data_IF_529744723890
#
_entry.id   IF_529744723890
#
_cell.length_a   1.000
_cell.length_b   1.000
_cell.length_c   1.000
_cell.angle_alpha   90.00
_cell.angle_beta   90.00
_cell.angle_gamma   90.00
#
_symmetry.space_group_name_H-M   'P 1'
#
loop_
_entity.id
_entity.type
_entity.pdbx_description
1 polymer ?
#
# COMPACT_ATOMS: atom_id res chain seq x y z
N UNK A 1 -7.94 25.54 -28.63
CA UNK A 1 -8.16 24.54 -27.81
C UNK A 1 -7.03 23.75 -26.44
N UNK A 2 -6.95 23.92 -25.65
CA UNK A 2 -6.68 23.07 -24.18
C UNK A 2 -6.97 21.76 -24.35
N UNK A 3 -5.89 20.85 -23.75
CA UNK A 3 -6.40 19.87 -23.54
C UNK A 3 -7.91 19.55 -22.88
N UNK A 4 -7.65 20.56 -21.87
CA UNK A 4 -9.30 20.75 -20.71
C UNK A 4 -10.17 20.99 -21.92
N UNK A 5 -10.21 21.59 -22.20
CA UNK A 5 -11.36 21.99 -23.53
C UNK A 5 -12.13 20.91 -24.21
N UNK A 6 -10.87 20.36 -24.91
CA UNK A 6 -11.47 19.03 -25.59
C UNK A 6 -11.69 17.53 -24.79
N UNK A 7 -11.31 18.10 -23.49
CA UNK A 7 -12.25 16.58 -22.86
C UNK A 7 -13.60 16.85 -22.30
N UNK A 8 -13.57 17.85 -21.74
CA UNK A 8 -14.64 18.78 -21.73
C UNK A 8 -15.81 18.89 -22.64
N UNK A 9 -15.84 19.16 -24.23
CA UNK A 9 -16.41 18.39 -25.19
C UNK A 9 -16.95 17.08 -25.70
N UNK A 10 -15.91 15.88 -25.35
CA UNK A 10 -15.69 15.02 -25.70
C UNK A 10 -17.15 13.96 -24.46
N UNK A 11 -16.48 14.58 -23.26
CA UNK A 11 -17.23 14.33 -22.45
C UNK A 11 -19.10 14.32 -22.37
N UNK A 12 -19.49 15.86 -22.76
CA UNK A 12 -20.81 16.10 -22.88
C UNK A 12 -21.88 15.36 -24.16
N UNK A 13 -20.85 15.03 -24.83
CA UNK A 13 -21.63 13.46 -25.46
C UNK A 13 -21.66 12.20 -25.26
N UNK A 14 -20.73 12.02 -24.38
CA UNK A 14 -21.04 10.28 -23.57
C UNK A 14 -21.95 10.18 -22.74
N UNK A 15 -22.41 8.42 -23.06
CA UNK A 15 -23.36 8.12 -22.07
C UNK A 15 -23.05 8.07 -20.61
N UNK A 16 -24.26 8.77 -19.47
CA UNK A 16 -24.04 8.29 -18.28
C UNK A 16 -22.96 7.44 -17.38
N UNK A 17 -23.25 6.34 -17.82
CA UNK A 17 -22.49 4.94 -17.56
C UNK A 17 -20.92 4.97 -17.78
N UNK A 18 -20.58 5.59 -19.01
CA UNK A 18 -19.00 5.39 -19.06
C UNK A 18 -18.26 6.80 -18.43
N UNK A 19 -19.37 8.14 -18.00
CA UNK A 19 -18.78 9.43 -17.26
C UNK A 19 -18.36 8.48 -15.92
N UNK A 20 -19.25 7.36 -15.39
CA UNK A 20 -19.35 7.31 -14.06
C UNK A 20 -18.16 6.25 -13.94
N UNK A 21 -17.59 5.12 -14.84
CA UNK A 21 -16.24 4.97 -14.97
C UNK A 21 -15.07 5.79 -15.34
N UNK A 22 -15.37 7.05 -16.15
CA UNK A 22 -14.13 7.73 -15.89
C UNK A 22 -14.36 8.51 -15.06
N UNK A 23 -14.84 8.92 -14.14
CA UNK A 23 -14.82 9.55 -13.13
C UNK A 23 -14.32 8.69 -11.50
N UNK A 24 -14.34 7.05 -12.03
CA UNK A 24 -13.89 6.49 -11.00
C UNK A 24 -12.28 6.50 -11.29
N UNK A 25 -11.79 6.30 -12.88
CA UNK A 25 -10.29 6.52 -13.27
C UNK A 25 -10.08 7.83 -12.63
N UNK A 26 -10.66 8.82 -12.33
CA UNK A 26 -9.67 10.27 -12.58
C UNK A 26 -9.51 9.76 -10.96
N UNK A 27 -10.47 9.83 -10.12
CA UNK A 27 -10.21 9.43 -8.73
C UNK A 27 -9.23 8.01 -8.04
N UNK A 28 -8.99 7.51 -8.71
CA UNK A 28 -7.94 6.40 -8.45
C UNK A 28 -6.62 6.75 -9.46
N UNK A 29 -6.59 7.54 -10.22
CA UNK A 29 -5.39 8.41 -10.23
C UNK A 29 -4.83 9.65 -9.80
N UNK A 30 -5.69 10.16 -9.40
CA UNK A 30 -5.33 11.26 -7.79
C UNK A 30 -5.33 10.55 -6.75
N UNK A 31 -5.36 9.47 -6.26
CA UNK A 31 -5.45 8.51 -4.97
C UNK A 31 -3.79 8.27 -5.36
N UNK A 32 -3.69 7.63 -6.31
CA UNK A 32 -2.06 6.92 -6.37
C UNK A 32 -1.47 7.86 -6.29
N UNK A 33 -1.87 9.53 -7.42
CA UNK A 33 -0.69 10.23 -7.06
C UNK A 33 -0.10 11.01 -5.98
N UNK A 34 -1.39 10.62 -4.78
CA UNK A 34 -1.15 11.09 -3.43
C UNK A 34 -0.18 10.46 -2.84
N UNK A 35 -0.26 8.93 -3.21
CA UNK A 35 0.49 7.68 -2.25
C UNK A 35 1.77 7.96 -3.14
N UNK A 36 1.87 7.96 -4.21
CA UNK A 36 3.36 8.23 -4.64
C UNK A 36 4.23 9.05 -4.24
N UNK A 37 3.73 9.99 -3.36
CA UNK A 37 4.86 11.52 -2.71
C UNK A 37 5.30 10.96 -1.94
N UNK A 38 5.15 10.01 -0.96
CA UNK A 38 6.01 9.64 -0.04
C UNK A 38 6.35 8.18 -0.87
N UNK A 39 7.24 7.81 -1.66
CA UNK A 39 7.46 6.18 -1.74
C UNK A 39 8.63 6.44 -0.71
N UNK A 40 8.31 5.72 -0.02
CA UNK A 40 8.95 4.91 1.18
C UNK A 40 9.26 3.74 0.33
N UNK A 41 10.87 3.42 -0.05
CA UNK A 41 11.07 1.90 -0.31
C UNK A 41 10.49 1.25 0.29
N UNK A 42 10.02 0.10 -0.48
CA UNK A 42 9.24 -1.21 0.06
C UNK A 42 10.75 -1.76 0.79
N UNK A 43 10.56 -2.09 2.20
CA UNK A 43 11.74 -2.78 3.04
C UNK A 43 12.13 -3.65 2.03
N UNK A 44 13.63 -3.86 1.83
CA UNK A 44 14.17 -4.85 1.46
C UNK A 44 13.35 -6.05 2.09
N UNK A 45 12.97 -7.10 1.39
CA UNK A 45 12.83 -8.80 1.78
C UNK A 45 13.78 -9.22 3.04
N UNK A 46 13.40 -9.68 3.96
CA UNK A 46 14.35 -10.43 5.17
C UNK A 46 15.21 -9.23 5.79
N UNK A 47 14.63 -7.71 5.96
CA UNK A 47 15.30 -6.95 6.92
C UNK A 47 14.33 -6.62 7.67
N UNK A 48 14.54 -7.21 9.19
CA UNK A 48 13.91 -6.52 10.34
C UNK A 48 13.73 -4.91 10.37
N UNK A 49 12.56 -4.11 10.64
CA UNK A 49 12.30 -2.63 10.88
C UNK A 49 13.67 -2.57 12.49
N UNK A 50 14.68 -1.62 12.07
CA UNK A 50 15.27 -1.34 13.64
C UNK A 50 16.22 -2.56 14.19
N UNK A 51 16.49 -2.43 15.73
CA UNK A 51 17.98 -3.42 15.63
C UNK A 51 17.38 -4.21 16.64
N UNK A 52 17.95 -5.52 16.68
CA UNK A 52 16.82 -7.22 17.17
C UNK A 52 18.14 -6.80 18.30
N UNK A 53 17.54 -6.39 19.49
CA UNK A 53 18.43 -7.06 20.92
C UNK A 53 18.14 -8.41 21.33
N UNK A 54 19.36 -8.82 21.43
CA UNK A 54 18.86 -10.48 21.79
C UNK A 54 18.73 -10.18 23.75
N UNK A 55 18.04 -10.54 24.51
CA UNK A 55 18.57 -11.17 25.76
C UNK A 55 19.52 -11.69 26.17
N UNK A 56 20.08 -11.72 27.13
CA UNK A 56 21.04 -12.23 27.63
C UNK A 56 20.79 -13.95 27.98
N UNK A 57 20.08 -14.34 28.65
CA UNK A 57 19.33 -15.56 28.41
C UNK A 57 18.43 -16.26 27.37
N UNK A 58 18.84 -15.65 26.16
CA UNK A 58 18.40 -16.47 24.89
C UNK A 58 18.71 -17.91 24.77
N UNK A 59 20.02 -17.95 25.08
CA UNK A 59 20.65 -19.15 24.73
C UNK A 59 19.92 -20.37 25.79
N UNK A 60 19.41 -20.06 26.58
CA UNK A 60 18.91 -20.89 28.09
C UNK A 60 18.09 -21.89 27.32
N UNK A 61 17.96 -23.25 28.20
CA UNK A 61 16.89 -23.97 27.89
C UNK A 61 15.36 -23.51 28.27
N UNK A 62 14.23 -23.64 27.55
CA UNK A 62 12.72 -23.99 27.62
C UNK A 62 12.62 -24.06 28.93
N UNK A 63 11.89 -23.51 29.89
CA UNK A 63 11.42 -23.75 31.04
C UNK A 63 10.14 -25.02 30.92
N UNK A 64 10.40 -26.20 31.67
CA UNK A 64 9.88 -27.28 31.50
C UNK A 64 8.21 -27.43 31.52
N UNK A 65 7.43 -26.61 32.32
CA UNK A 65 6.31 -26.43 31.58
C UNK A 65 5.54 -25.76 30.52
N UNK A 66 6.78 -25.01 30.11
CA UNK A 66 6.25 -24.46 28.30
C UNK A 66 6.49 -25.92 27.74
N UNK A 67 8.05 -26.84 27.73
CA UNK A 67 7.76 -27.32 26.53
C UNK A 67 7.08 -28.59 26.76
N UNK A 68 6.16 -28.69 27.93
CA UNK A 68 4.84 -29.84 28.13
C UNK A 68 3.80 -29.54 27.40
N UNK A 69 3.71 -27.65 26.54
CA UNK A 69 2.78 -27.13 25.66
C UNK A 69 3.50 -27.59 24.51
N UNK A 70 3.96 -28.37 24.13
CA UNK A 70 4.57 -28.72 22.62
C UNK A 70 4.51 -30.69 22.37
N UNK A 71 4.46 -31.45 23.88
CA UNK A 71 4.51 -32.80 24.01
C UNK A 71 2.87 -33.34 23.61
#
# INVERSE_FOLDING_TARGET
MTTREKLIQEISHVPEELVEELFDFLLFTQTRRQQNKTLKEPRPYALCAGEFTVPQNFDEPLPEEILKDFE
#
